data_IF_548443848699
#
_entry.id   IF_548443848699
#
_cell.length_a   1.000
_cell.length_b   1.000
_cell.length_c   1.000
_cell.angle_alpha   90.00
_cell.angle_beta   90.00
_cell.angle_gamma   90.00
#
_symmetry.space_group_name_H-M   'P 1'
#
loop_
_entity.id
_entity.type
_entity.pdbx_description
1 polymer ?
#
# COMPACT_ATOMS: atom_id res chain seq x y z
N UNK A 1 -4.47 -11.21 -8.83
CA UNK A 1 -4.68 -10.47 -7.50
C UNK A 1 -5.61 -9.37 -7.91
N UNK A 2 -5.62 -8.68 -9.30
CA UNK A 2 -6.44 -7.86 -9.51
C UNK A 2 -7.73 -8.21 -10.00
N UNK A 3 -7.39 -9.44 -11.24
CA UNK A 3 -8.85 -10.05 -11.24
C UNK A 3 -9.66 -10.46 -10.09
N UNK A 4 -9.08 -10.68 -9.21
CA UNK A 4 -9.35 -11.68 -7.56
C UNK A 4 -10.25 -10.10 -7.18
N UNK A 5 -9.98 -9.20 -7.22
CA UNK A 5 -10.54 -7.85 -6.41
C UNK A 5 -11.82 -7.43 -7.58
N UNK A 6 -11.24 -7.55 -9.03
CA UNK A 6 -12.45 -7.07 -9.79
C UNK A 6 -13.78 -8.06 -10.40
N UNK A 7 -13.49 -9.48 -9.48
CA UNK A 7 -14.39 -10.32 -9.89
C UNK A 7 -14.69 -10.27 -11.69
N UNK A 8 -15.98 -10.54 -12.18
CA UNK A 8 -16.23 -10.38 -13.62
C UNK A 8 -16.22 -8.91 -13.97
N UNK A 9 -16.01 -7.81 -13.45
CA UNK A 9 -15.60 -6.12 -13.67
C UNK A 9 -16.19 -5.47 -13.03
N UNK A 10 -16.22 -4.54 -13.39
CA UNK A 10 -16.58 -2.97 -12.39
C UNK A 10 -17.81 -3.28 -12.06
N UNK A 11 -18.92 -3.81 -12.85
CA UNK A 11 -20.27 -4.05 -12.80
C UNK A 11 -20.71 -5.44 -11.84
N UNK A 12 -20.08 -5.97 -11.37
CA UNK A 12 -19.98 -6.87 -10.64
C UNK A 12 -20.26 -6.18 -8.85
N UNK A 13 -22.06 -7.00 -8.44
CA UNK A 13 -22.03 -6.12 -7.08
C UNK A 13 -20.94 -6.63 -5.81
N UNK A 14 -20.47 -7.75 -5.70
CA UNK A 14 -19.39 -8.45 -5.55
C UNK A 14 -18.50 -8.10 -5.47
N UNK A 15 -17.26 -7.67 -6.71
CA UNK A 15 -16.40 -7.02 -6.35
C UNK A 15 -16.09 -5.78 -6.27
N UNK A 16 -14.73 -5.57 -5.90
CA UNK A 16 -14.03 -4.03 -6.00
C UNK A 16 -13.31 -3.43 -6.91
N UNK A 17 -12.98 -2.12 -7.24
CA UNK A 17 -11.61 -1.73 -8.51
C UNK A 17 -10.43 -2.12 -7.69
N UNK A 18 -9.94 -2.77 -8.47
CA UNK A 18 -8.11 -2.76 -8.19
C UNK A 18 -7.45 -1.46 -8.11
N UNK A 19 -6.73 -1.45 -7.60
CA UNK A 19 -5.68 -0.14 -7.74
C UNK A 19 -4.31 -0.28 -8.48
N UNK A 20 -3.49 -0.18 -9.03
CA UNK A 20 -2.49 -0.28 -9.62
C UNK A 20 -1.59 0.65 -9.02
N UNK A 21 -0.38 0.43 -8.14
CA UNK A 21 0.25 1.37 -7.36
C UNK A 21 1.83 0.82 -7.39
N UNK A 22 2.86 2.03 -6.64
CA UNK A 22 2.12 3.51 -7.39
C UNK A 22 2.47 3.54 -9.06
N UNK A 23 2.14 4.05 -9.79
CA UNK A 23 2.73 3.98 -10.99
C UNK A 23 3.77 5.76 -11.28
N UNK A 24 5.23 5.43 -11.47
CA UNK A 24 5.92 4.16 -11.73
C UNK A 24 7.25 4.34 -11.09
N UNK A 25 7.83 3.55 -10.94
CA UNK A 25 9.16 3.06 -10.07
C UNK A 25 9.50 3.88 -8.61
N UNK A 26 8.28 4.15 -7.84
CA UNK A 26 8.40 4.64 -6.69
C UNK A 26 9.44 4.14 -5.68
N UNK A 27 10.07 2.73 -6.25
CA UNK A 27 10.76 2.08 -5.13
C UNK A 27 12.33 2.58 -5.47
N UNK A 28 12.65 3.12 -6.62
CA UNK A 28 13.81 4.06 -7.29
C UNK A 28 14.06 5.31 -6.59
N UNK A 29 13.51 5.99 -5.57
CA UNK A 29 13.65 6.78 -5.07
C UNK A 29 15.41 6.86 -4.18
N UNK A 30 15.81 8.33 -4.19
CA UNK A 30 17.41 8.75 -3.71
C UNK A 30 16.99 8.63 -2.83
N UNK A 31 17.52 7.96 -1.62
CA UNK A 31 18.31 7.69 -0.23
C UNK A 31 16.77 6.95 0.25
N UNK A 32 16.07 6.26 -0.14
CA UNK A 32 14.39 6.11 0.11
C UNK A 32 13.76 6.74 0.84
N UNK A 33 13.81 7.90 0.55
CA UNK A 33 12.66 9.37 0.42
C UNK A 33 11.69 9.24 -0.28
N UNK A 34 10.44 9.51 0.89
CA UNK A 34 9.39 10.02 0.32
C UNK A 34 9.57 11.03 -1.33
N UNK A 35 8.85 11.06 -2.17
CA UNK A 35 8.61 12.33 -2.94
C UNK A 35 10.20 12.69 -3.56
N UNK A 36 11.30 11.85 -3.27
CA UNK A 36 12.51 12.12 -3.71
C UNK A 36 12.16 11.76 -5.33
N UNK A 37 13.57 12.42 -5.88
CA UNK A 37 13.76 12.08 -7.01
C UNK A 37 14.26 10.70 -7.04
N UNK A 38 13.52 9.76 -8.60
CA UNK A 38 14.19 8.52 -9.28
C UNK A 38 15.00 8.81 -10.43
N UNK A 39 16.58 8.84 -10.43
CA UNK A 39 17.28 8.88 -11.80
C UNK A 39 17.54 7.24 -12.71
N UNK A 40 16.69 7.68 -13.53
CA UNK A 40 16.13 6.49 -14.15
C UNK A 40 16.01 6.90 -15.71
N UNK A 41 17.28 6.40 -16.47
CA UNK A 41 16.67 6.36 -18.17
C UNK A 41 15.69 5.51 -18.38
N UNK A 42 14.96 6.05 -19.80
CA UNK A 42 13.91 5.79 -19.96
C UNK A 42 14.03 4.24 -20.66
N UNK A 43 15.36 3.96 -20.85
CA UNK A 43 15.43 2.70 -20.99
C UNK A 43 15.25 1.35 -19.87
N UNK A 44 15.64 1.70 -18.34
CA UNK A 44 15.80 1.12 -17.50
C UNK A 44 14.44 1.32 -17.20
N UNK A 45 13.47 2.25 -16.67
CA UNK A 45 12.16 2.17 -16.78
C UNK A 45 11.26 1.35 -17.77
N UNK A 46 11.39 1.14 -18.83
CA UNK A 46 10.55 0.61 -19.71
C UNK A 46 11.17 -0.95 -19.48
N UNK A 47 12.64 -1.27 -19.15
CA UNK A 47 12.66 -2.35 -18.98
C UNK A 47 12.57 -3.09 -17.60
N UNK A 48 12.99 -2.99 -16.59
CA UNK A 48 12.48 -3.31 -15.12
C UNK A 48 10.83 -2.58 -14.33
N UNK A 49 10.68 -1.57 -14.30
CA UNK A 49 9.55 -1.11 -14.24
C UNK A 49 7.96 -1.01 -14.69
N UNK A 50 8.24 -0.83 -16.28
CA UNK A 50 7.13 -0.76 -16.53
C UNK A 50 6.04 -1.87 -17.40
N UNK A 51 6.64 -3.49 -16.83
CA UNK A 51 6.23 -4.33 -17.28
C UNK A 51 5.03 -4.49 -16.73
N UNK A 52 5.33 -4.92 -15.03
CA UNK A 52 3.82 -5.06 -14.37
C UNK A 52 2.88 -4.15 -14.47
N UNK A 53 3.17 -3.06 -14.70
CA UNK A 53 2.15 -1.99 -14.84
C UNK A 53 1.49 -2.18 -16.08
N UNK A 54 2.20 -2.21 -17.58
CA UNK A 54 1.37 -2.48 -18.81
C UNK A 54 0.65 -3.75 -18.80
N UNK A 55 1.11 -4.73 -17.84
CA UNK A 55 0.16 -6.05 -18.14
C UNK A 55 -0.92 -5.61 -17.42
N UNK A 56 -1.25 -4.67 -16.24
CA UNK A 56 -2.02 -5.01 -15.69
C UNK A 56 -3.35 -3.58 -16.28
N UNK A 57 -2.43 -3.11 -16.92
CA UNK A 57 -2.98 -1.45 -17.90
C UNK A 57 -4.12 -2.62 -19.20
N UNK A 58 -3.62 -3.77 -19.65
CA UNK A 58 -3.90 -4.61 -20.69
C UNK A 58 -4.85 -5.55 -20.34
N UNK A 59 -4.69 -5.92 -18.65
CA UNK A 59 -6.00 -6.91 -18.27
C UNK A 59 -6.68 -5.29 -17.85
N UNK A 60 -7.32 -4.96 -18.11
CA UNK A 60 -7.88 -3.86 -17.92
C UNK A 60 -8.56 -3.40 -16.20
N UNK A 61 -7.85 -3.25 -15.51
CA UNK A 61 -7.42 -2.98 -14.12
C UNK A 61 -8.05 -1.50 -14.05
N UNK A 62 -8.95 -1.24 -13.32
CA UNK A 62 -10.28 -0.22 -13.31
C UNK A 62 -9.43 0.89 -12.76
N UNK A 63 -8.17 1.22 -11.77
CA UNK A 63 -7.81 2.26 -11.54
C UNK A 63 -5.75 2.61 -11.59
N UNK A 64 -5.20 3.36 -11.43
CA UNK A 64 -3.96 3.47 -11.40
C UNK A 64 -3.65 4.37 -10.23
N UNK A 65 -2.86 4.69 -9.64
CA UNK A 65 -2.38 5.75 -8.84
C UNK A 65 -1.23 5.80 -9.33
N UNK A 66 -0.83 7.11 -9.18
CA UNK A 66 0.34 8.26 -9.16
C UNK A 66 1.35 7.85 -7.67
N UNK A 67 2.64 7.77 -7.98
CA UNK A 67 3.23 7.76 -6.65
C UNK A 67 3.91 9.27 -5.78
N UNK A 68 4.85 9.53 -5.53
CA UNK A 68 5.29 11.15 -4.78
C UNK A 68 6.18 11.67 -6.06
N UNK A 69 7.37 10.49 -6.59
CA UNK A 69 8.31 10.66 -7.28
C UNK A 69 8.54 11.48 -8.30
N UNK A 70 9.74 12.03 -8.59
CA UNK A 70 9.72 12.59 -9.75
C UNK A 70 10.74 11.61 -10.15
N UNK A 71 10.71 11.95 -12.14
CA UNK A 71 11.38 11.01 -12.80
C UNK A 71 12.33 11.93 -13.73
N UNK A 72 13.63 11.90 -14.04
CA UNK A 72 14.51 12.78 -14.22
C UNK A 72 14.20 13.86 -14.40
N UNK A 73 13.59 14.41 -12.90
CA UNK A 73 13.66 16.13 -12.89
C UNK A 73 11.93 16.33 -12.91
N UNK A 74 11.30 15.43 -13.40
CA UNK A 74 9.99 15.60 -13.68
C UNK A 74 8.98 15.26 -12.81
N UNK A 75 7.99 15.66 -11.84
CA UNK A 75 7.39 14.96 -10.81
C UNK A 75 6.21 13.83 -11.28
N UNK A 76 6.37 12.77 -11.28
CA UNK A 76 5.42 11.93 -12.11
C UNK A 76 3.87 12.52 -12.19
N UNK A 77 2.96 13.28 -11.30
CA UNK A 77 2.13 13.83 -11.65
C UNK A 77 1.97 14.67 -12.62
N UNK A 78 2.94 15.38 -12.83
CA UNK A 78 2.82 15.97 -14.67
C UNK A 78 3.58 15.49 -15.32
N UNK A 79 3.90 14.32 -15.52
CA UNK A 79 4.92 13.65 -16.19
C UNK A 79 3.99 13.14 -17.72
N UNK A 80 3.99 14.05 -18.72
CA UNK A 80 2.57 13.74 -19.46
C UNK A 80 3.26 12.62 -20.37
N UNK A 81 4.23 12.07 -21.18
CA UNK A 81 5.00 11.44 -21.76
C UNK A 81 4.83 10.11 -21.04
N UNK A 82 4.84 9.38 -19.23
CA UNK A 82 4.26 9.02 -18.69
C UNK A 82 2.81 8.22 -18.75
N UNK A 83 2.03 9.72 -18.60
CA UNK A 83 0.71 9.78 -18.37
C UNK A 83 -0.21 9.16 -19.52
N UNK A 84 0.42 10.01 -20.08
CA UNK A 84 -0.80 10.06 -21.86
C UNK A 84 -0.28 9.17 -22.70
N UNK A 85 1.50 9.56 -22.81
CA UNK A 85 1.66 8.62 -24.24
C UNK A 85 2.24 7.52 -23.59
N UNK A 86 2.68 6.82 -22.62
CA UNK A 86 2.48 5.65 -22.35
C UNK A 86 1.28 4.74 -21.85
N UNK A 87 0.63 5.23 -20.40
CA UNK A 87 0.17 5.14 -20.10
C UNK A 87 -1.04 4.46 -20.53
N UNK A 88 -1.77 6.26 -21.31
CA UNK A 88 -3.16 5.90 -21.86
C UNK A 88 -3.19 5.54 -23.17
N UNK A 89 -2.04 5.82 -23.67
CA UNK A 89 -2.36 5.74 -25.38
C UNK A 89 -1.49 4.24 -25.72
N UNK A 90 -0.52 4.19 -25.96
CA UNK A 90 0.42 2.86 -25.75
C UNK A 90 0.35 1.85 -24.97
N UNK A 91 -0.47 1.48 -23.95
CA UNK A 91 -0.69 0.46 -23.43
C UNK A 91 -2.37 0.32 -23.35
N UNK A 92 -2.98 1.50 -23.29
CA UNK A 92 -4.54 1.39 -24.09
C UNK A 92 -5.33 1.80 -22.48
N UNK A 93 -5.10 2.53 -21.54
CA UNK A 93 -5.67 2.55 -20.17
C UNK A 93 -6.79 3.23 -20.68
N UNK A 94 -7.89 2.86 -20.51
CA UNK A 94 -9.13 3.70 -20.06
C UNK A 94 -9.95 3.54 -18.90
N UNK A 95 -9.23 3.24 -17.53
CA UNK A 95 -9.46 3.40 -16.66
C UNK A 95 -9.47 4.57 -15.86
N UNK A 96 -9.28 5.12 -14.68
CA UNK A 96 -9.30 6.21 -14.02
C UNK A 96 -7.82 6.26 -12.96
N UNK A 97 -6.90 7.28 -13.52
CA UNK A 97 -6.15 8.07 -12.75
C UNK A 97 -5.98 8.61 -12.12
N UNK A 98 -5.46 8.54 -10.74
CA UNK A 98 -5.64 9.18 -9.47
C UNK A 98 -4.14 9.45 -8.97
N UNK A 99 -3.76 10.81 -8.38
CA UNK A 99 -3.18 11.09 -7.73
C UNK A 99 -3.16 10.32 -6.52
N UNK A 100 -1.81 10.11 -5.41
CA UNK A 100 -1.80 10.04 -4.48
C UNK A 100 -2.22 11.33 -3.54
N UNK A 101 -2.15 11.22 -2.01
CA UNK A 101 -2.23 12.11 -0.80
C UNK A 101 -1.26 13.52 -1.12
N UNK A 102 -2.53 14.62 -1.95
CA UNK A 102 -2.10 15.76 -1.60
C UNK A 102 -0.77 16.03 -2.81
N UNK A 103 -0.88 15.23 -3.52
CA UNK A 103 0.77 14.93 -4.69
C UNK A 103 0.40 16.38 -5.78
N UNK A 104 -0.92 17.39 -5.91
CA UNK A 104 -0.76 18.47 -6.16
C UNK A 104 -0.58 19.57 -5.45
N UNK A 105 -0.74 19.74 -4.49
CA UNK A 105 -0.03 20.42 -3.24
C UNK A 105 1.55 20.05 -3.03
N UNK A 106 2.01 19.08 -2.58
CA UNK A 106 2.88 18.61 -2.91
C UNK A 106 3.97 19.18 -4.07
N UNK A 107 3.47 19.49 -4.94
CA UNK A 107 4.48 20.40 -6.22
C UNK A 107 4.52 21.84 -5.55
N UNK A 108 3.72 22.17 -4.99
CA UNK A 108 3.99 23.62 -4.14
C UNK A 108 4.84 23.62 -3.10
N UNK A 109 4.59 23.21 -1.99
CA UNK A 109 4.95 23.25 -0.53
C UNK A 109 6.39 22.17 -0.72
N UNK A 110 6.69 21.27 -1.22
CA UNK A 110 7.62 20.25 -1.11
C UNK A 110 9.17 20.49 -2.04
N UNK A 111 8.07 20.33 -3.09
CA UNK A 111 9.01 20.11 -4.26
C UNK A 111 9.42 21.31 -4.92
N UNK A 112 8.69 22.42 -4.93
CA UNK A 112 8.91 23.42 -5.08
C UNK A 112 8.98 24.06 -6.15
N UNK A 113 8.41 23.24 -7.16
CA UNK A 113 8.23 23.64 -8.96
C UNK A 113 7.04 24.36 -9.06
N UNK A 114 5.86 24.99 -8.74
CA UNK A 114 5.23 25.89 -9.06
C UNK A 114 5.05 26.68 -7.56
N UNK A 115 4.90 27.92 -7.84
CA UNK A 115 4.54 29.10 -7.30
C UNK A 115 3.21 28.72 -6.59
N UNK A 116 2.23 28.50 -7.09
CA UNK A 116 1.03 28.47 -6.65
C UNK A 116 0.28 27.06 -6.76
N UNK A 117 -1.19 26.90 -6.21
CA UNK A 117 -1.65 25.68 -6.38
C UNK A 117 -2.70 26.16 -7.67
N UNK A 118 -2.41 26.82 -7.98
CA UNK A 118 -3.84 27.06 -9.70
C UNK A 118 -2.74 26.76 -10.98
N UNK A 119 -1.41 27.05 -11.08
CA UNK A 119 -0.26 26.11 -11.43
C UNK A 119 -0.25 25.00 -11.47
N UNK A 120 -0.10 24.70 -10.00
CA UNK A 120 0.14 23.21 -9.94
C UNK A 120 -1.17 21.84 -10.53
N UNK A 121 -2.30 22.81 -10.41
CA UNK A 121 -3.39 22.28 -10.56
C UNK A 121 -3.55 22.32 -12.47
N UNK A 122 -2.98 23.26 -12.80
CA UNK A 122 -3.37 23.22 -13.81
C UNK A 122 -2.64 22.42 -15.01
N UNK A 123 -0.76 22.18 -14.44
CA UNK A 123 -0.34 21.21 -14.83
C UNK A 123 -0.66 19.73 -14.52
N UNK A 124 -1.23 19.53 -13.93
CA UNK A 124 -1.36 18.27 -13.66
C UNK A 124 -2.62 17.83 -14.22
N UNK A 125 -3.43 18.48 -14.14
CA UNK A 125 -4.79 18.46 -15.15
C UNK A 125 -4.64 19.04 -16.97
N UNK A 126 -3.66 19.17 -17.13
CA UNK A 126 -2.94 19.23 -18.32
C UNK A 126 -2.26 17.87 -18.70
N UNK A 127 -1.75 17.57 -18.00
CA UNK A 127 -0.78 16.00 -18.13
C UNK A 127 -2.07 15.01 -17.94
N UNK A 128 -3.00 15.22 -17.96
CA UNK A 128 -3.81 13.75 -17.70
C UNK A 128 -4.34 13.04 -16.44
N UNK A 129 -3.97 13.82 -15.72
CA UNK A 129 -4.64 13.08 -13.92
C UNK A 129 -6.46 13.20 -14.33
N UNK A 130 -7.19 12.60 -13.28
CA UNK A 130 -8.82 12.28 -14.03
C UNK A 130 -9.05 12.59 -12.40
N UNK A 131 -8.22 12.26 -11.20
CA UNK A 131 -8.88 12.46 -9.90
C UNK A 131 -7.73 13.52 -8.68
N UNK A 132 -7.84 13.93 -8.18
CA UNK A 132 -6.67 14.17 -7.01
C UNK A 132 -7.35 13.94 -5.59
N UNK A 133 -6.49 13.43 -5.50
CA UNK A 133 -6.50 13.16 -3.47
C UNK A 133 -5.73 13.83 -2.96
N UNK A 134 -7.10 14.06 -2.04
CA UNK A 134 -6.70 14.85 -0.88
C UNK A 134 -6.10 16.25 -0.76
N UNK A 135 -5.95 16.98 -1.97
CA UNK A 135 -5.05 17.95 -2.56
C UNK A 135 -6.82 19.27 -1.79
N UNK A 136 -6.46 20.01 -0.59
CA UNK A 136 -7.49 20.80 0.08
C UNK A 136 -7.93 21.69 -1.33
N UNK A 137 -6.94 22.63 -1.63
CA UNK A 137 -7.19 23.48 -2.70
C UNK A 137 -7.44 23.08 -3.82
N UNK A 138 -7.52 22.07 -4.69
CA UNK A 138 -7.75 21.36 -5.68
C UNK A 138 -8.74 22.12 -6.43
N UNK A 139 -9.97 22.21 -5.91
CA UNK A 139 -11.33 22.41 -6.71
C UNK A 139 -10.65 24.01 -6.81
N UNK A 140 -11.16 24.90 -5.51
CA UNK A 140 -10.27 26.39 -6.12
C UNK A 140 -8.93 26.54 -7.09
N UNK A 141 -8.08 25.64 -7.09
CA UNK A 141 -7.26 26.43 -7.82
C UNK A 141 -7.42 25.35 -9.48
N UNK A 142 -7.99 24.58 -9.61
CA UNK A 142 -8.48 24.36 -10.89
C UNK A 142 -9.94 25.07 -11.53
N UNK A 143 -10.74 25.51 -10.95
CA UNK A 143 -11.48 27.04 -11.21
C UNK A 143 -11.06 28.09 -11.73
N UNK A 144 -10.06 28.46 -10.83
CA UNK A 144 -9.28 29.43 -11.26
C UNK A 144 -8.19 29.41 -12.56
N UNK A 145 -7.97 28.33 -12.49
CA UNK A 145 -7.09 27.82 -13.77
C UNK A 145 -7.83 28.03 -15.01
N UNK A 146 -9.32 27.24 -14.89
CA UNK A 146 -10.13 27.65 -15.92
C UNK A 146 -10.75 28.94 -16.24
N UNK A 147 -10.94 29.83 -15.43
CA UNK A 147 -11.24 30.81 -15.58
C UNK A 147 -9.69 32.12 -15.97
N UNK A 148 -8.49 31.77 -15.71
CA UNK A 148 -7.25 32.76 -16.43
C UNK A 148 -7.10 31.89 -17.84
N UNK A 149 -7.86 30.68 -18.24
CA UNK A 149 -7.18 30.30 -19.19
C UNK A 149 -5.77 29.32 -19.32
N UNK A 150 -5.57 28.64 -18.21
CA UNK A 150 -4.81 27.94 -17.98
C UNK A 150 -5.05 26.17 -18.44
N UNK A 151 -6.04 26.00 -18.24
CA UNK A 151 -6.92 24.62 -18.72
C UNK A 151 -8.46 25.17 -19.36
N UNK A 152 -8.36 23.96 -20.14
CA UNK A 152 -9.72 24.31 -20.80
C UNK A 152 -10.89 23.08 -20.51
N UNK A 153 -12.17 23.73 -20.38
CA UNK A 153 -13.22 23.34 -20.10
C UNK A 153 -13.11 21.37 -20.63
N UNK A 154 -13.11 21.48 -21.60
CA UNK A 154 -12.44 20.03 -22.47
C UNK A 154 -11.31 18.96 -22.22
N UNK A 155 -10.67 19.80 -21.57
CA UNK A 155 -9.95 18.85 -20.70
C UNK A 155 -10.35 18.38 -19.66
N UNK A 156 -10.96 19.56 -18.90
CA UNK A 156 -11.98 18.82 -17.38
C UNK A 156 -13.30 18.13 -17.84
N UNK A 157 -13.51 17.99 -18.66
CA UNK A 157 -14.56 17.25 -19.34
C UNK A 157 -14.83 15.98 -19.54
N UNK A 158 -13.18 15.55 -20.17
CA UNK A 158 -12.46 14.44 -20.26
C UNK A 158 -12.27 13.86 -18.32
N UNK A 159 -11.91 14.34 -17.87
CA UNK A 159 -11.07 13.66 -16.60
C UNK A 159 -12.77 13.70 -15.86
N UNK A 160 -14.39 14.48 -15.97
CA UNK A 160 -15.19 14.14 -15.17
C UNK A 160 -16.16 13.02 -16.20
N UNK A 161 -15.67 12.74 -17.60
CA UNK A 161 -16.40 11.63 -17.89
C UNK A 161 -15.85 10.37 -17.60
N UNK A 162 -14.63 10.43 -17.32
CA UNK A 162 -13.70 9.10 -17.15
C UNK A 162 -14.51 8.51 -15.79
N UNK A 163 -14.34 9.14 -14.75
CA UNK A 163 -15.31 9.55 -13.86
C UNK A 163 -16.24 9.35 -13.26
N UNK A 164 -17.25 9.63 -14.29
CA UNK A 164 -18.73 9.48 -14.22
C UNK A 164 -19.15 7.71 -14.79
N UNK A 165 -18.21 7.81 -16.69
CA UNK A 165 -18.71 6.27 -17.03
C UNK A 165 -17.94 4.94 -16.32
N UNK A 166 -17.30 5.46 -15.06
CA UNK A 166 -16.53 4.53 -13.93
C UNK A 166 -17.74 3.91 -12.58
N UNK A 167 -18.57 5.79 -12.56
CA UNK A 167 -19.20 4.97 -11.80
C UNK A 167 -20.94 4.63 -12.58
N UNK A 168 -21.39 4.92 -13.78
CA UNK A 168 -22.32 4.15 -14.22
C UNK A 168 -21.94 3.01 -14.48
N UNK A 169 -20.83 2.32 -15.01
CA UNK A 169 -20.38 0.80 -14.56
C UNK A 169 -20.53 0.21 -13.76
N UNK A 170 -20.19 1.00 -12.48
CA UNK A 170 -20.85 0.47 -11.36
C UNK A 170 -22.06 0.40 -10.66
N UNK A 171 -23.13 0.94 -11.75
CA UNK A 171 -24.49 0.91 -11.42
C UNK A 171 -24.45 1.44 -9.97
N UNK A 172 -23.59 2.63 -9.50
CA UNK A 172 -23.53 3.34 -8.25
C UNK A 172 -25.00 4.25 -7.89
N UNK A 173 -25.46 4.62 -9.00
CA UNK A 173 -26.57 5.70 -9.16
C UNK A 173 -28.04 5.08 -8.89
N UNK A 174 -28.11 3.50 -9.56
CA UNK A 174 -28.92 3.23 -8.91
C UNK A 174 -28.73 2.33 -7.46
N UNK A 175 -27.38 1.70 -7.30
CA UNK A 175 -27.12 0.86 -6.16
C UNK A 175 -25.73 1.87 -5.73
N UNK A 176 -25.84 2.24 -4.41
CA UNK A 176 -24.69 3.08 -4.11
C UNK A 176 -24.00 1.67 -3.45
N UNK A 177 -24.14 0.82 -3.20
CA UNK A 177 -23.36 -0.56 -2.85
C UNK A 177 -23.33 0.01 -1.47
N UNK A 178 -23.74 0.39 -0.85
CA UNK A 178 -23.52 0.49 0.62
C UNK A 178 -23.12 -0.51 1.42
N UNK A 179 -22.44 -0.79 2.68
CA UNK A 179 -21.97 -1.92 3.50
C UNK A 179 -23.16 -2.67 4.10
N UNK A 180 -22.87 -3.76 3.82
CA UNK A 180 -23.96 -4.46 4.57
C UNK A 180 -23.46 -5.06 5.93
N UNK A 181 -23.91 -4.49 6.90
CA UNK A 181 -22.96 -5.14 8.64
C UNK A 181 -23.57 -6.33 8.78
N UNK A 182 -24.27 -7.14 8.16
CA UNK A 182 -24.47 -8.66 8.71
C UNK A 182 -23.68 -9.30 7.67
N UNK A 183 -23.79 -9.09 6.47
CA UNK A 183 -22.61 -9.66 5.62
C UNK A 183 -21.50 -9.43 6.00
N UNK A 184 -20.58 -8.42 6.53
CA UNK A 184 -19.75 -8.03 6.90
C UNK A 184 -19.11 -8.82 7.97
N UNK A 185 -20.43 -9.42 9.02
CA UNK A 185 -19.61 -9.74 10.49
C UNK A 185 -19.90 -11.84 9.51
N UNK A 186 -20.28 -11.98 8.97
CA UNK A 186 -20.32 -13.67 8.26
C UNK A 186 -19.14 -13.88 7.76
N UNK A 187 -18.52 -12.64 6.73
CA UNK A 187 -17.40 -12.89 5.77
C UNK A 187 -16.13 -12.75 6.41
N UNK A 188 -16.12 -11.06 6.89
CA UNK A 188 -14.79 -10.89 7.71
C UNK A 188 -14.15 -11.57 8.97
N UNK A 189 -12.79 -11.90 8.36
CA UNK A 189 -12.75 -13.26 9.31
C UNK A 189 -13.58 -14.47 9.86
N UNK A 190 -13.88 -14.97 8.58
CA UNK A 190 -14.44 -15.77 8.39
C UNK A 190 -13.23 -17.34 8.45
N UNK A 191 -13.59 -18.50 9.22
CA UNK A 191 -13.03 -19.44 9.20
C UNK A 191 -11.76 -19.38 7.99
N UNK A 192 -12.74 -19.70 6.90
CA UNK A 192 -11.97 -19.68 5.57
C UNK A 192 -11.19 -18.93 5.08
N UNK A 193 -11.68 -17.59 5.61
CA UNK A 193 -10.44 -16.34 5.22
C UNK A 193 -9.26 -16.98 6.29
N UNK A 194 -9.61 -17.14 7.52
CA UNK A 194 -8.30 -17.07 8.97
C UNK A 194 -7.44 -18.69 8.44
N UNK A 195 -7.96 -19.85 7.86
CA UNK A 195 -7.36 -20.57 7.21
C UNK A 195 -6.07 -20.21 6.15
N UNK A 196 -7.00 -19.25 5.05
CA UNK A 196 -6.03 -19.13 3.91
C UNK A 196 -4.50 -18.13 4.28
N UNK A 197 -5.74 -17.40 5.15
CA UNK A 197 -4.58 -16.06 6.04
C UNK A 197 -2.93 -17.03 6.46
N UNK A 198 -3.84 -17.65 7.10
CA UNK A 198 -2.33 -18.68 8.10
C UNK A 198 -1.25 -19.28 6.99
N UNK A 199 -2.37 -20.01 5.74
CA UNK A 199 -1.56 -20.60 5.00
C UNK A 199 -0.77 -19.58 4.05
N UNK A 200 -1.10 -18.65 3.40
CA UNK A 200 -0.40 -17.26 3.39
C UNK A 200 0.92 -16.77 3.82
N UNK A 201 0.77 -16.35 5.47
CA UNK A 201 1.75 -16.30 6.31
C UNK A 201 2.65 -17.23 5.98
N UNK A 202 2.53 -18.37 6.44
CA UNK A 202 3.62 -19.78 6.40
C UNK A 202 4.18 -20.33 5.40
N UNK A 203 3.71 -19.85 3.68
CA UNK A 203 4.32 -19.97 3.19
C UNK A 203 4.97 -18.73 2.06
N UNK A 204 5.13 -17.66 3.01
CA UNK A 204 5.65 -16.55 2.62
C UNK A 204 6.73 -16.22 3.37
N UNK A 205 7.17 -17.13 4.40
CA UNK A 205 8.31 -17.21 5.38
C UNK A 205 9.02 -17.91 4.98
N UNK A 206 10.78 -16.94 4.57
CA UNK A 206 12.05 -17.49 4.25
C UNK A 206 12.92 -17.33 5.20
N UNK A 207 13.37 -18.69 5.36
CA UNK A 207 14.56 -19.19 6.20
C UNK A 207 15.85 -19.10 4.87
N UNK A 208 16.26 -17.97 5.95
CA UNK A 208 17.40 -17.40 4.99
C UNK A 208 18.73 -18.18 5.41
N UNK A 209 19.01 -18.56 6.91
CA UNK A 209 20.22 -19.23 7.22
C UNK A 209 19.77 -20.37 8.04
N UNK A 210 19.98 -21.59 8.05
CA UNK A 210 19.74 -22.33 9.68
C UNK A 210 21.07 -23.60 9.49
N UNK A 211 21.61 -22.86 11.06
CA UNK A 211 22.83 -24.39 11.03
C UNK A 211 22.36 -25.05 11.71
N UNK A 212 20.98 -26.05 11.70
CA UNK A 212 20.42 -26.66 12.13
C UNK A 212 20.03 -27.04 13.64
N UNK A 213 19.45 -25.69 13.82
CA UNK A 213 18.66 -25.09 15.28
C UNK A 213 17.20 -25.31 14.75
N UNK A 214 16.79 -25.39 13.87
CA UNK A 214 15.44 -25.42 13.01
C UNK A 214 15.09 -26.08 12.49
N UNK A 215 13.77 -27.06 11.99
CA UNK A 215 13.08 -26.84 13.23
C UNK A 215 13.25 -27.50 14.44
N UNK A 216 12.62 -26.67 15.34
CA UNK A 216 12.96 -27.11 17.40
C UNK A 216 11.79 -28.32 17.05
N UNK A 217 12.99 -29.37 17.92
CA UNK A 217 11.97 -30.65 17.90
C UNK A 217 11.11 -30.57 19.42
N UNK A 218 10.27 -30.52 19.35
CA UNK A 218 9.22 -30.88 20.63
C UNK A 218 8.82 -32.28 21.20
N UNK A 219 9.60 -33.49 20.53
CA UNK A 219 9.52 -34.52 21.65
C UNK A 219 11.29 -34.56 21.90
N UNK A 220 11.72 -33.50 22.11
CA UNK A 220 12.98 -33.44 22.95
C UNK A 220 12.60 -33.81 24.20
N UNK A 221 14.02 -34.89 25.12
CA UNK A 221 13.20 -35.25 26.26
C UNK A 221 13.65 -34.21 27.38
N UNK A 222 14.28 -33.45 26.38
CA UNK A 222 14.78 -31.90 27.34
C UNK A 222 13.64 -30.67 26.99
N UNK A 223 12.99 -30.24 27.68
CA UNK A 223 12.64 -28.98 27.32
C UNK A 223 12.85 -27.50 27.12
N UNK A 224 12.71 -26.88 26.29
CA UNK A 224 13.63 -25.46 25.73
C UNK A 224 13.23 -24.37 26.80
N UNK A 225 14.50 -23.81 27.24
CA UNK A 225 14.03 -22.24 27.64
C UNK A 225 14.15 -21.46 26.65
N UNK A 226 13.16 -20.96 26.03
CA UNK A 226 13.34 -19.84 25.20
C UNK A 226 13.12 -18.48 25.57
N UNK A 227 13.73 -17.51 24.86
CA UNK A 227 13.49 -16.13 25.29
C UNK A 227 13.59 -15.71 24.11
N UNK A 228 11.95 -14.90 24.02
CA UNK A 228 11.96 -13.45 23.17
C UNK A 228 12.32 -12.61 23.27
N UNK A 229 12.94 -11.90 22.33
CA UNK A 229 13.65 -10.06 22.63
C UNK A 229 13.31 -9.44 21.96
N UNK A 230 13.06 -8.37 21.98
CA UNK A 230 12.75 -7.27 21.25
C UNK A 230 11.59 -6.37 21.47
N UNK A 231 11.56 -5.19 20.57
CA UNK A 231 10.30 -4.13 21.20
C UNK A 231 8.42 -4.67 20.49
N UNK A 232 9.09 -5.66 19.80
CA UNK A 232 7.82 -6.12 19.13
C UNK A 232 7.33 -7.26 19.23
N UNK A 233 7.75 -8.11 20.32
CA UNK A 233 7.81 -9.63 20.68
C UNK A 233 6.27 -9.71 20.96
N UNK A 234 5.74 -8.45 21.52
CA UNK A 234 4.75 -8.73 22.43
C UNK A 234 3.79 -6.89 21.96
N UNK A 235 3.65 -6.53 21.17
CA UNK A 235 3.34 -5.64 20.37
C UNK A 235 2.45 -5.85 19.30
N UNK A 236 1.09 -5.58 19.41
CA UNK A 236 0.08 -5.72 18.68
C UNK A 236 0.04 -4.75 17.41
N UNK A 237 0.46 -3.29 18.28
CA UNK A 237 0.79 -2.15 16.99
C UNK A 237 1.46 -2.42 15.73
N UNK A 238 3.29 -3.19 16.15
CA UNK A 238 3.83 -3.48 15.52
C UNK A 238 3.50 -4.43 14.26
N UNK A 239 2.05 -6.11 14.79
CA UNK A 239 1.76 -6.56 13.98
C UNK A 239 1.07 -6.52 13.10
N UNK A 240 0.76 -5.19 13.28
CA UNK A 240 -0.50 -4.82 11.89
C UNK A 240 0.26 -3.66 10.97
N UNK A 241 1.63 -2.99 10.79
CA UNK A 241 2.10 -2.19 9.99
C UNK A 241 0.88 -1.22 9.98
N UNK A 242 1.22 -0.15 9.02
CA UNK A 242 0.72 0.82 8.62
C UNK A 242 -0.13 0.37 7.46
N UNK A 243 -1.40 1.18 7.40
CA UNK A 243 -2.51 1.08 6.75
C UNK A 243 -3.43 -0.13 7.41
N UNK A 244 -3.41 -0.70 8.15
CA UNK A 244 -4.07 -2.00 8.54
C UNK A 244 -5.08 -1.49 9.34
N UNK A 245 -6.31 -1.68 9.59
CA UNK A 245 -7.37 -1.45 10.48
C UNK A 245 -7.40 0.10 10.80
N UNK A 246 -7.24 0.46 12.26
CA UNK A 246 -6.69 1.60 12.40
C UNK A 246 -5.32 2.17 12.66
N UNK A 247 -4.67 1.23 12.66
CA UNK A 247 -3.48 2.00 12.47
C UNK A 247 -3.25 2.03 11.39
N UNK A 248 -2.46 3.34 11.11
CA UNK A 248 -1.81 4.21 9.96
C UNK A 248 -1.09 5.65 10.09
N UNK A 249 -0.48 5.88 9.70
CA UNK A 249 0.10 7.05 9.72
C UNK A 249 0.86 7.40 11.46
N UNK A 250 1.21 7.31 12.22
CA UNK A 250 0.61 7.85 13.66
C UNK A 250 -0.42 6.82 14.55
N UNK A 251 -2.01 6.62 14.04
CA UNK A 251 -2.42 6.39 14.35
C UNK A 251 -2.52 5.32 15.79
N UNK A 252 -2.54 5.19 17.29
CA UNK A 252 -2.59 3.93 17.78
C UNK A 252 -4.11 2.99 17.63
N UNK A 253 -3.35 1.40 18.06
CA UNK A 253 -4.34 0.52 17.59
C UNK A 253 -5.98 0.63 18.62
N UNK A 254 -7.15 1.21 18.25
CA UNK A 254 -8.13 1.46 19.49
C UNK A 254 -8.65 0.24 19.42
N UNK A 255 -8.77 -1.37 18.35
CA UNK A 255 -9.19 -2.38 18.69
C UNK A 255 -8.97 -3.21 19.90
N UNK A 256 -10.13 -4.23 19.87
CA UNK A 256 -9.33 -4.76 21.12
C UNK A 256 -8.29 -5.69 21.15
N UNK A 257 -7.40 -6.17 21.97
CA UNK A 257 -6.18 -6.38 21.92
C UNK A 257 -6.58 -7.74 21.90
N UNK A 258 -7.36 -8.50 21.92
CA UNK A 258 -7.72 -10.42 21.17
C UNK A 258 -7.63 -10.46 20.11
N UNK A 259 -7.59 -9.38 19.34
CA UNK A 259 -8.39 -9.07 17.46
C UNK A 259 -6.83 -9.29 16.94
N UNK A 260 -5.61 -9.57 17.80
CA UNK A 260 -4.20 -9.02 16.83
C UNK A 260 -3.60 -10.37 17.82
N UNK A 261 -3.41 -11.52 17.32
CA UNK A 261 -2.29 -12.21 17.91
C UNK A 261 -0.67 -12.12 18.08
N UNK A 262 -0.13 -11.49 19.30
CA UNK A 262 1.23 -11.36 19.00
C UNK A 262 2.36 -12.42 19.03
N UNK A 263 3.85 -12.07 18.55
CA UNK A 263 4.42 -13.49 18.17
C UNK A 263 4.58 -14.11 20.29
N UNK A 264 4.54 -13.41 20.78
CA UNK A 264 5.00 -13.89 22.42
C UNK A 264 3.51 -15.06 22.54
N UNK A 265 2.06 -13.98 22.01
CA UNK A 265 1.06 -15.27 22.43
C UNK A 265 0.82 -16.39 21.81
N UNK A 266 0.90 -15.93 20.13
CA UNK A 266 1.28 -16.95 18.91
C UNK A 266 2.47 -18.59 19.61
N UNK A 267 3.39 -18.02 20.33
CA UNK A 267 4.48 -18.57 20.45
C UNK A 267 3.85 -19.43 21.94
N UNK A 268 3.38 -19.16 22.97
CA UNK A 268 2.94 -19.26 24.37
C UNK A 268 1.84 -20.62 23.86
N UNK A 269 0.98 -20.29 22.60
CA UNK A 269 -0.23 -21.55 22.29
C UNK A 269 0.42 -22.71 21.56
N UNK A 270 1.41 -22.51 20.68
CA UNK A 270 2.15 -23.63 20.33
C UNK A 270 3.20 -24.32 20.66
N UNK A 271 4.01 -23.89 22.17
CA UNK A 271 4.72 -24.69 22.51
C UNK A 271 4.41 -25.91 23.56
N UNK A 272 5.21 -26.77 23.22
CA UNK A 272 5.20 -27.96 23.93
C UNK A 272 4.79 -27.89 25.35
N UNK A 273 4.25 -29.14 26.11
CA UNK A 273 4.53 -28.78 27.78
C UNK A 273 5.76 -28.83 28.14
N UNK A 274 5.71 -27.98 29.40
CA UNK A 274 7.14 -27.81 30.01
C UNK A 274 8.32 -27.01 29.47
N UNK A 275 7.60 -26.69 27.97
CA UNK A 275 8.57 -25.62 27.83
C UNK A 275 8.76 -24.31 28.29
N UNK A 276 9.56 -23.34 28.49
CA UNK A 276 9.39 -21.93 29.07
C UNK A 276 10.02 -21.01 27.87
N UNK A 277 8.52 -20.17 27.70
CA UNK A 277 9.19 -18.84 27.08
C UNK A 277 9.08 -17.26 27.85
N UNK A 278 10.29 -17.02 28.25
CA UNK A 278 10.62 -15.89 28.70
C UNK A 278 10.37 -14.26 27.76
N UNK A 279 9.85 -13.70 28.18
CA UNK A 279 9.02 -12.34 26.95
C UNK A 279 10.06 -11.25 27.65
N UNK A 280 10.73 -10.67 27.07
CA UNK A 280 11.13 -9.14 27.39
C UNK A 280 11.40 -8.54 25.86
N UNK A 281 10.71 -7.02 26.16
CA UNK A 281 10.50 -6.10 25.28
C UNK A 281 11.54 -5.13 24.82
N UNK A 282 12.55 -5.64 25.77
CA UNK A 282 13.93 -4.73 26.00
C UNK A 282 14.51 -5.22 24.49
N UNK A 283 15.53 -4.17 24.09
CA UNK A 283 16.39 -4.37 23.15
C UNK A 283 17.72 -4.80 23.50
N UNK A 284 18.13 -5.12 24.47
CA UNK A 284 19.50 -4.92 25.51
C UNK A 284 19.43 -6.26 25.42
N UNK A 285 20.57 -7.23 24.75
CA UNK A 285 20.77 -9.07 25.03
C UNK A 285 21.28 -9.45 26.35
N UNK A 286 22.47 -8.21 26.69
CA UNK A 286 23.45 -8.49 27.37
C UNK A 286 22.90 -8.26 29.01
N UNK A 287 21.59 -7.59 28.87
CA UNK A 287 20.87 -7.99 30.46
C UNK A 287 19.76 -8.86 30.36
N UNK A 288 19.47 -9.36 29.29
CA UNK A 288 18.30 -10.31 29.31
C UNK A 288 18.63 -11.47 29.94
N UNK A 289 19.97 -12.24 30.01
CA UNK A 289 20.16 -13.25 29.73
C UNK A 289 21.57 -13.75 30.59
N UNK A 290 21.63 -13.94 32.14
CA UNK A 290 23.25 -14.73 31.98
C UNK A 290 22.43 -16.65 31.98
N UNK A 291 21.20 -16.97 32.02
CA UNK A 291 20.90 -18.13 32.16
C UNK A 291 20.21 -18.72 31.23
N UNK A 292 20.37 -18.22 29.69
CA UNK A 292 19.34 -18.83 28.82
C UNK A 292 20.18 -19.92 28.07
N UNK A 293 20.03 -21.05 27.90
CA UNK A 293 20.14 -22.15 27.00
C UNK A 293 20.16 -21.98 25.51
N UNK A 294 19.17 -20.68 24.91
CA UNK A 294 18.78 -20.75 23.62
C UNK A 294 17.80 -19.27 23.61
N UNK A 295 18.57 -18.20 22.84
CA UNK A 295 18.21 -17.20 22.48
C UNK A 295 17.61 -16.85 21.01
N UNK A 296 16.23 -16.47 20.94
CA UNK A 296 15.52 -16.47 19.31
C UNK A 296 15.29 -15.00 19.62
N UNK A 297 16.04 -13.97 18.83
CA UNK A 297 16.28 -12.83 18.65
C UNK A 297 15.35 -12.40 17.29
N UNK A 298 14.10 -11.81 17.37
CA UNK A 298 13.17 -11.28 16.57
C UNK A 298 13.52 -9.81 16.37
N UNK A 299 14.34 -9.83 15.46
CA UNK A 299 14.27 -7.83 14.57
C UNK A 299 13.37 -7.74 13.61
N UNK A 300 12.20 -7.29 13.93
CA UNK A 300 11.15 -6.58 13.22
C UNK A 300 11.58 -5.37 13.29
N UNK A 301 12.53 -5.18 12.01
CA UNK A 301 11.73 -3.41 11.42
C UNK A 301 10.97 -3.23 11.17
N UNK A 302 10.06 -2.18 11.72
CA UNK A 302 9.08 -1.76 10.78
C UNK A 302 9.86 -1.17 9.55
N UNK A 303 9.99 -0.96 8.58
CA UNK A 303 9.90 -0.46 7.24
C UNK A 303 9.64 0.54 7.22
N UNK A 304 10.03 2.07 8.13
CA UNK A 304 9.46 3.42 7.55
C UNK A 304 9.67 3.70 6.57
N UNK A 305 8.50 3.77 5.68
CA UNK A 305 8.05 4.12 4.36
C UNK A 305 7.70 5.69 4.53
#
# INVERSE_FOLDING_TARGET
MSDGYQGSGPEDPNAILACAKHFIAYSQTQGGRDASEADLTPRTLRAWFAPPFERLARNKVATFMLGYQAIDGVPITINRPLIDDLLKREWGFNGLLVTDWDNVGRMVWEQKIFPSHTQAAAAAINAGIDMAMATPQFHSAALEALNTGLVSIDTIDHAVRRILTLKFTMGLFENPRRPDQQRQHTVIASSTHCELNLQLARQSLVLLANDGHLPLNPTSKHPLRIALLGPNCDNPDAQLGDWARNSGQGMRFTGHPDDVETVAQGMKTLLPDGWQLSVRPACDITTAAPDLEAVSYTHLRAHET
#
